data_IF_971845507180
#
_entry.id   IF_971845507180
#
_cell.length_a   1.000
_cell.length_b   1.000
_cell.length_c   1.000
_cell.angle_alpha   90.00
_cell.angle_beta   90.00
_cell.angle_gamma   90.00
#
_symmetry.space_group_name_H-M   'P 1'
#
loop_
_entity.id
_entity.type
_entity.pdbx_description
1 polymer ?
#
# COMPACT_ATOMS: atom_id res chain seq x y z
N UNK A 1 5.49 25.33 -10.24
CA UNK A 1 6.20 25.92 -8.76
C UNK A 1 5.29 25.34 -7.72
N UNK A 2 5.38 23.94 -7.40
CA UNK A 2 4.52 23.79 -6.01
C UNK A 2 5.50 24.34 -5.36
N UNK A 3 4.26 25.20 -4.56
CA UNK A 3 4.64 25.47 -2.91
C UNK A 3 5.31 24.85 -1.98
N UNK A 4 6.58 24.60 -1.22
CA UNK A 4 7.03 23.32 -0.29
C UNK A 4 6.58 23.59 1.45
N UNK A 5 5.12 24.10 1.24
CA UNK A 5 5.03 24.63 3.28
C UNK A 5 3.53 24.80 2.59
N UNK A 6 2.22 23.73 2.50
CA UNK A 6 1.53 23.12 2.87
C UNK A 6 1.78 22.75 3.85
N UNK A 7 0.52 22.38 5.10
CA UNK A 7 0.84 21.79 5.66
C UNK A 7 -0.05 20.65 4.80
N UNK A 8 0.44 19.66 5.21
CA UNK A 8 -0.05 18.46 4.99
C UNK A 8 -1.71 17.84 5.49
N UNK A 9 -2.80 18.96 5.72
CA UNK A 9 -3.86 18.88 5.96
C UNK A 9 -4.27 17.49 5.49
N UNK A 10 -4.76 16.34 6.10
CA UNK A 10 -4.61 15.18 5.70
C UNK A 10 -6.40 15.15 5.36
N UNK A 11 -6.85 15.77 4.10
CA UNK A 11 -7.58 15.91 3.78
C UNK A 11 -8.26 14.39 3.52
N UNK A 12 -9.86 14.41 3.52
CA UNK A 12 -10.55 13.07 3.30
C UNK A 12 -10.81 13.37 1.50
N UNK A 13 -10.87 12.53 1.06
CA UNK A 13 -11.35 12.68 -0.43
C UNK A 13 -12.66 13.45 -0.38
N UNK A 14 -13.00 14.46 -1.09
CA UNK A 14 -14.54 15.07 -1.54
C UNK A 14 -15.29 13.19 -2.29
N UNK A 15 -16.55 13.67 -1.76
CA UNK A 15 -17.37 12.51 -1.89
C UNK A 15 -17.58 11.66 -3.36
N UNK A 16 -17.36 12.56 -4.26
CA UNK A 16 -17.56 12.19 -6.14
C UNK A 16 -16.37 11.32 -6.28
N UNK A 17 -15.43 11.52 -5.81
CA UNK A 17 -14.02 10.61 -5.67
C UNK A 17 -14.21 8.99 -4.99
N UNK A 18 -15.39 9.19 -3.99
CA UNK A 18 -15.42 7.60 -3.91
C UNK A 18 -16.88 7.05 -4.40
N UNK A 19 -17.67 7.81 -5.24
CA UNK A 19 -18.85 7.46 -6.07
C UNK A 19 -18.10 7.17 -7.35
N UNK A 20 -17.28 7.95 -8.16
CA UNK A 20 -16.43 7.43 -9.20
C UNK A 20 -15.38 6.10 -8.49
N UNK A 21 -14.98 5.66 -7.29
CA UNK A 21 -14.20 4.35 -7.14
C UNK A 21 -15.13 2.99 -7.27
N UNK A 22 -16.92 3.58 -6.65
CA UNK A 22 -17.74 2.25 -6.88
C UNK A 22 -18.03 2.28 -8.38
N UNK A 23 -17.96 3.22 -9.03
CA UNK A 23 -18.41 2.78 -10.59
C UNK A 23 -16.73 1.77 -11.10
N UNK A 24 -16.34 1.62 -10.70
CA UNK A 24 -14.95 0.89 -11.39
C UNK A 24 -15.94 -0.45 -11.17
N UNK A 25 -15.47 -1.70 -12.00
CA UNK A 25 -16.01 -2.99 -11.57
C UNK A 25 -14.55 -3.32 -10.91
N UNK A 26 -14.77 -4.09 -9.80
CA UNK A 26 -14.72 -5.08 -8.80
C UNK A 26 -13.23 -5.51 -9.49
N UNK A 27 -13.32 -6.37 -10.25
CA UNK A 27 -12.53 -7.08 -11.28
C UNK A 27 -10.78 -6.07 -12.02
N UNK A 28 -11.08 -4.77 -11.64
CA UNK A 28 -10.14 -4.20 -12.15
C UNK A 28 -9.85 -3.47 -11.09
N UNK A 29 -10.76 -3.53 -9.73
CA UNK A 29 -9.72 -2.88 -8.74
C UNK A 29 -8.80 -3.73 -7.85
N UNK A 30 -9.29 -5.05 -8.17
CA UNK A 30 -8.40 -6.21 -7.97
C UNK A 30 -6.93 -5.92 -8.72
N UNK A 31 -7.36 -6.05 -9.79
CA UNK A 31 -5.71 -6.06 -11.24
C UNK A 31 -4.97 -5.07 -10.12
N UNK A 32 -6.05 -3.86 -10.25
CA UNK A 32 -5.19 -2.47 -9.63
C UNK A 32 -4.21 -3.15 -8.46
N UNK A 33 -4.48 -3.18 -7.28
CA UNK A 33 -4.49 -3.51 -6.39
C UNK A 33 -3.10 -4.51 -6.33
N UNK A 34 -3.32 -6.12 -7.28
CA UNK A 34 -2.13 -6.42 -7.72
C UNK A 34 -1.12 -5.92 -8.24
N UNK A 35 -1.40 -4.89 -9.36
CA UNK A 35 -0.24 -3.99 -10.01
C UNK A 35 0.60 -3.07 -9.09
N UNK A 36 -0.30 -2.98 -7.99
CA UNK A 36 0.16 -1.84 -7.04
C UNK A 36 1.24 -2.57 -5.88
N UNK A 37 0.49 -3.79 -5.33
CA UNK A 37 1.81 -4.32 -4.47
C UNK A 37 2.78 -4.88 -5.71
N UNK A 38 2.94 -5.45 -6.63
CA UNK A 38 4.18 -5.46 -7.46
C UNK A 38 4.78 -4.30 -7.56
N UNK A 39 4.48 -3.63 -7.96
CA UNK A 39 5.38 -1.86 -8.29
C UNK A 39 5.21 -1.38 -6.57
N UNK A 40 4.93 -0.95 -6.12
CA UNK A 40 5.26 -0.62 -4.58
C UNK A 40 6.42 -1.63 -3.39
N UNK A 41 5.62 -2.91 -3.71
CA UNK A 41 6.58 -3.45 -2.17
C UNK A 41 7.66 -4.28 -3.54
N UNK A 42 7.20 -6.24 -3.61
CA UNK A 42 7.59 -7.03 -4.26
C UNK A 42 8.97 -6.23 -5.98
N UNK A 43 8.77 -5.37 -6.45
CA UNK A 43 9.92 -5.14 -7.28
C UNK A 43 11.01 -4.65 -6.57
N UNK A 44 10.76 -3.67 -5.43
CA UNK A 44 12.11 -3.40 -4.54
C UNK A 44 12.19 -4.39 -3.49
N UNK A 45 11.33 -4.95 -3.02
CA UNK A 45 11.93 -6.07 -2.19
C UNK A 45 12.90 -7.19 -2.70
N UNK A 46 12.01 -7.81 -3.79
CA UNK A 46 12.98 -9.00 -4.18
C UNK A 46 13.39 -8.75 -5.66
N UNK A 47 13.20 -7.72 -6.57
CA UNK A 47 13.75 -8.19 -7.63
C UNK A 47 14.58 -6.54 -8.08
N UNK A 48 14.73 -5.37 -7.27
CA UNK A 48 15.56 -4.48 -7.88
C UNK A 48 15.97 -3.98 -6.38
N UNK A 49 16.74 -4.06 -5.78
CA UNK A 49 17.65 -4.11 -4.34
C UNK A 49 18.18 -2.44 -4.57
N UNK A 50 17.44 -1.59 -5.34
CA UNK A 50 18.25 -0.25 -5.38
C UNK A 50 18.53 0.49 -3.80
N UNK A 51 18.67 2.08 -3.86
CA UNK A 51 18.68 2.45 -2.57
C UNK A 51 17.10 3.36 -2.54
N UNK A 52 16.32 2.27 -2.70
CA UNK A 52 14.61 2.70 -2.85
C UNK A 52 14.37 3.25 -1.43
N UNK A 53 13.41 3.89 -1.03
CA UNK A 53 12.57 4.28 0.06
C UNK A 53 11.80 2.61 0.64
N UNK A 54 10.94 1.98 0.07
CA UNK A 54 10.90 0.58 0.15
C UNK A 54 11.71 -0.28 0.69
N UNK A 55 12.57 -0.18 0.09
CA UNK A 55 13.77 -1.38 0.24
C UNK A 55 14.55 -1.14 1.90
N UNK A 56 14.92 0.56 1.80
CA UNK A 56 14.89 0.80 3.16
C UNK A 56 14.21 0.55 4.60
N UNK A 57 12.96 0.71 4.26
CA UNK A 57 11.99 0.30 4.80
C UNK A 57 11.48 -0.95 5.37
N UNK A 58 11.78 -2.01 4.28
CA UNK A 58 11.72 -3.46 4.39
C UNK A 58 12.97 -4.10 4.97
N UNK A 59 14.06 -3.40 4.75
CA UNK A 59 15.22 -3.42 5.67
C UNK A 59 15.03 -3.02 7.37
N UNK A 60 14.44 -2.01 7.39
CA UNK A 60 14.01 -1.58 8.97
C UNK A 60 13.59 -2.18 9.57
N UNK A 61 12.17 -2.79 8.96
CA UNK A 61 10.99 -3.35 9.74
C UNK A 61 11.82 -4.77 9.95
N UNK A 62 12.17 -5.47 8.69
CA UNK A 62 12.94 -6.68 8.55
C UNK A 62 12.09 -7.41 7.74
N UNK A 63 11.64 -7.38 6.91
CA UNK A 63 10.99 -7.98 5.83
C UNK A 63 12.55 -8.14 4.59
N UNK A 64 13.61 -7.50 4.72
CA UNK A 64 14.83 -8.08 4.52
C UNK A 64 16.18 -7.82 5.16
N UNK A 65 17.13 -8.66 5.17
CA UNK A 65 17.91 -8.50 5.83
C UNK A 65 19.10 -7.51 5.33
N UNK A 66 19.72 -6.71 6.49
CA UNK A 66 20.90 -6.50 5.97
C UNK A 66 22.11 -6.67 5.54
N UNK A 67 22.33 -7.39 5.34
CA UNK A 67 23.47 -8.88 4.42
C UNK A 67 23.10 -9.53 3.08
N UNK A 68 23.61 -8.75 2.30
CA UNK A 68 23.41 -9.25 0.96
C UNK A 68 23.69 -10.65 1.15
N UNK A 69 23.90 -11.61 1.87
CA UNK A 69 23.50 -12.98 1.39
C UNK A 69 22.38 -13.48 0.92
N UNK A 70 22.52 -14.15 -0.25
CA UNK A 70 21.17 -14.27 -0.81
C UNK A 70 19.93 -15.37 -0.38
N UNK A 71 20.64 -15.87 0.85
CA UNK A 71 19.67 -16.72 1.83
C UNK A 71 18.24 -16.13 2.39
N UNK A 72 17.33 -17.23 1.48
CA UNK A 72 15.96 -17.16 2.15
C UNK A 72 15.37 -17.87 3.49
N UNK A 73 16.00 -17.18 4.72
CA UNK A 73 16.27 -18.27 5.84
C UNK A 73 14.53 -18.02 5.82
N UNK A 74 14.01 -19.53 6.34
CA UNK A 74 12.80 -19.78 7.18
C UNK A 74 12.11 -18.13 7.37
N UNK A 75 12.69 -17.80 8.62
CA UNK A 75 12.12 -16.42 8.90
C UNK A 75 11.86 -15.47 8.12
N UNK A 76 12.86 -14.83 7.00
CA UNK A 76 12.33 -14.60 6.14
C UNK A 76 11.09 -14.71 5.24
N UNK A 77 11.13 -15.88 5.03
CA UNK A 77 9.77 -16.57 4.19
C UNK A 77 8.52 -15.92 5.39
N UNK A 78 8.83 -16.56 5.96
CA UNK A 78 7.74 -16.00 7.26
C UNK A 78 7.36 -14.81 7.16
N UNK A 79 8.38 -13.78 7.64
CA UNK A 79 8.05 -12.37 7.24
C UNK A 79 7.47 -12.01 6.00
N UNK A 80 7.39 -12.75 4.81
CA UNK A 80 7.47 -12.32 3.09
C UNK A 80 5.71 -11.89 3.99
N UNK A 81 5.23 -14.10 4.17
CA UNK A 81 4.17 -14.80 4.14
C UNK A 81 3.30 -13.27 4.85
N UNK A 82 4.00 -12.80 6.25
CA UNK A 82 2.92 -11.50 6.62
C UNK A 82 2.79 -10.64 5.83
N UNK A 83 3.78 -10.27 5.53
CA UNK A 83 3.63 -8.83 4.17
C UNK A 83 2.20 -9.18 3.27
N UNK A 84 2.29 -10.46 2.70
CA UNK A 84 1.60 -10.55 1.25
C UNK A 84 0.10 -10.60 2.40
N UNK A 85 0.44 -11.49 3.18
CA UNK A 85 -1.41 -11.66 3.64
C UNK A 85 -1.75 -9.91 4.38
N UNK A 86 -0.95 -9.26 4.48
CA UNK A 86 -1.51 -7.79 5.29
C UNK A 86 -1.92 -6.82 3.53
N UNK A 87 -1.17 -7.21 2.76
CA UNK A 87 -1.29 -6.96 1.27
C UNK A 87 -3.02 -7.44 0.71
N UNK A 88 -3.14 -8.59 1.03
CA UNK A 88 -4.55 -9.57 0.60
C UNK A 88 -5.74 -8.80 1.27
N UNK A 89 -4.71 -8.38 2.35
CA UNK A 89 -6.06 -8.03 3.39
C UNK A 89 -6.25 -6.08 3.14
N UNK A 90 -5.45 -5.84 2.94
CA UNK A 90 -5.89 -4.11 2.00
C UNK A 90 -6.74 -4.26 0.72
N UNK A 91 -6.19 -5.44 0.06
CA UNK A 91 -7.45 -5.48 -1.42
C UNK A 91 -8.69 -5.75 -1.27
N UNK A 92 -8.40 -6.56 0.01
CA UNK A 92 -10.35 -7.01 0.30
C UNK A 92 -10.91 -5.72 0.59
N UNK A 93 -10.29 -4.85 1.79
CA UNK A 93 -10.66 -3.80 2.80
C UNK A 93 -10.81 -2.69 1.32
N UNK A 94 -10.43 -2.90 0.40
CA UNK A 94 -10.38 -2.00 -0.58
C UNK A 94 -11.02 -1.79 -1.98
N UNK A 95 -11.88 -2.50 -2.00
CA UNK A 95 -13.03 -3.50 -2.53
C UNK A 95 -14.45 -2.70 -2.06
N UNK A 96 -14.93 -2.04 -1.40
CA UNK A 96 -15.66 -1.41 -0.61
C UNK A 96 -15.41 0.01 -0.19
N UNK A 97 -16.74 0.79 -0.23
CA UNK A 97 -16.45 2.36 0.22
C UNK A 97 -16.28 2.66 0.98
N UNK A 98 -17.45 1.99 2.27
CA UNK A 98 -16.77 2.48 3.62
C UNK A 98 -15.59 1.59 4.55
N UNK A 99 -15.25 1.14 3.94
CA UNK A 99 -13.56 0.23 4.33
C UNK A 99 -12.47 1.12 3.92
N UNK A 100 -12.82 1.55 2.58
CA UNK A 100 -12.08 2.11 1.72
C UNK A 100 -11.93 3.97 2.37
N UNK A 101 -13.18 4.27 2.71
CA UNK A 101 -13.07 5.79 3.31
C UNK A 101 -12.18 5.40 4.84
N UNK A 102 -12.75 4.25 5.73
CA UNK A 102 -11.54 3.98 7.41
C UNK A 102 -10.48 3.52 6.45
N UNK A 103 -10.15 3.34 5.71
CA UNK A 103 -8.57 2.98 5.63
C UNK A 103 -7.93 4.21 5.25
N UNK A 104 -8.43 4.87 4.61
CA UNK A 104 -7.93 6.49 4.47
C UNK A 104 -7.55 7.13 5.52
N UNK A 105 -9.02 7.07 6.21
CA UNK A 105 -8.62 8.09 7.85
C UNK A 105 -7.49 7.53 8.49
N UNK A 106 -7.13 5.69 8.84
CA UNK A 106 -6.24 5.04 8.92
C UNK A 106 -5.37 5.83 8.68
N UNK A 107 -4.84 5.51 7.80
CA UNK A 107 -3.60 6.12 6.80
C UNK A 107 -2.85 7.40 7.36
N UNK A 108 -4.11 8.96 7.01
CA UNK A 108 -3.76 10.05 7.66
C UNK A 108 -3.49 10.17 9.02
N UNK A 109 -3.94 9.43 9.79
CA UNK A 109 -3.46 9.07 11.59
C UNK A 109 -2.16 8.24 11.68
N UNK A 110 -1.76 7.91 10.88
CA UNK A 110 -0.47 6.91 11.00
C UNK A 110 0.75 8.22 10.21
N UNK A 111 0.09 9.03 9.23
CA UNK A 111 0.76 10.48 8.92
C UNK A 111 0.55 11.44 9.83
N UNK A 112 -0.18 11.13 11.41
CA UNK A 112 0.36 12.40 11.88
C UNK A 112 0.30 11.89 13.32
N UNK A 113 1.65 10.48 12.81
CA UNK A 113 2.05 9.81 14.50
C UNK A 113 1.24 9.36 15.23
N UNK A 114 -0.01 9.18 15.04
CA UNK A 114 -0.85 8.66 16.42
C UNK A 114 -0.49 7.33 16.74
N UNK A 115 -0.25 6.71 17.64
CA UNK A 115 -0.01 5.87 18.02
C UNK A 115 -0.91 4.40 18.16
N UNK A 116 -2.24 5.54 18.95
CA UNK A 116 -3.63 4.91 19.10
C UNK A 116 -4.02 3.67 18.10
N UNK A 117 -4.09 4.47 16.33
CA UNK A 117 -4.33 4.11 15.19
C UNK A 117 -3.82 2.40 14.88
N UNK A 118 -2.98 2.21 15.64
CA UNK A 118 -2.16 0.69 15.55
C UNK A 118 -3.42 -0.47 15.43
N UNK A 119 -4.14 0.02 16.54
CA UNK A 119 -5.09 -0.93 16.97
C UNK A 119 -6.65 -0.98 16.18
N UNK A 120 -7.06 0.63 15.73
CA UNK A 120 -7.86 0.85 14.85
C UNK A 120 -7.33 -0.35 13.21
N UNK A 121 -6.04 0.17 12.81
CA UNK A 121 -5.52 -0.82 11.85
C UNK A 121 -5.59 -2.03 11.67
N UNK A 122 -5.16 -2.78 12.98
CA UNK A 122 -5.46 -4.32 13.08
C UNK A 122 -7.07 -4.50 13.51
N UNK A 123 -7.64 -4.03 13.95
CA UNK A 123 -9.44 -3.91 13.55
C UNK A 123 -9.86 -3.49 12.31
N UNK A 124 -9.09 -2.86 11.74
CA UNK A 124 -9.52 -2.72 9.92
C UNK A 124 -9.74 -3.82 9.11
N UNK A 125 -7.56 -4.52 9.49
CA UNK A 125 -7.26 -5.96 8.97
C UNK A 125 -8.42 -6.91 9.01
N UNK A 126 -8.69 -7.41 10.40
CA UNK A 126 -9.15 -8.39 10.64
C UNK A 126 -10.59 -7.93 10.13
N UNK A 127 -11.26 -7.57 9.69
CA UNK A 127 -13.37 -6.87 9.34
C UNK A 127 -12.75 -7.26 7.81
N UNK A 128 -11.36 -7.39 7.00
CA UNK A 128 -11.50 -7.71 5.94
C UNK A 128 -11.65 -9.63 5.69
N UNK A 129 -11.68 -10.30 6.47
CA UNK A 129 -11.84 -11.53 6.69
C UNK A 129 -10.15 -12.59 6.29
N UNK A 130 -9.17 -11.69 6.53
CA UNK A 130 -8.11 -12.73 6.30
C UNK A 130 -7.36 -13.10 7.11
N UNK A 131 -7.32 -14.57 6.96
CA UNK A 131 -7.10 -15.65 8.26
C UNK A 131 -6.32 -14.90 9.33
N UNK A 132 -6.30 -15.14 10.42
CA UNK A 132 -4.88 -14.85 11.44
C UNK A 132 -4.20 -13.84 11.50
N UNK A 133 -4.94 -12.14 10.48
CA UNK A 133 -3.84 -11.52 10.15
C UNK A 133 -3.87 -10.77 11.65
N UNK A 134 -4.62 -10.58 12.64
CA UNK A 134 -4.17 -10.02 13.73
C UNK A 134 -2.61 -10.52 14.83
N UNK A 135 -2.85 -11.95 14.50
CA UNK A 135 -1.20 -12.55 14.95
C UNK A 135 -0.55 -12.44 14.34
N UNK A 136 -0.60 -12.44 13.10
CA UNK A 136 0.53 -12.51 11.75
C UNK A 136 0.86 -11.05 12.24
N UNK A 137 0.66 -9.60 12.17
CA UNK A 137 1.09 -8.66 12.45
C UNK A 137 1.50 -8.50 13.55
N UNK A 138 1.01 -9.15 14.78
CA UNK A 138 1.86 -9.11 15.85
C UNK A 138 3.36 -9.82 15.97
N UNK A 139 3.00 -11.09 14.75
CA UNK A 139 4.46 -11.35 14.88
C UNK A 139 5.84 -10.78 13.75
N UNK A 140 5.43 -9.41 13.67
CA UNK A 140 6.31 -8.47 12.91
C UNK A 140 7.27 -8.09 14.07
N UNK A 141 6.91 -8.19 15.38
CA UNK A 141 7.71 -8.15 17.20
C UNK A 141 6.96 -6.71 17.72
N UNK A 142 8.15 -5.90 18.07
CA UNK A 142 7.33 -4.66 18.88
C UNK A 142 6.46 -3.94 18.14
N UNK A 143 5.70 -3.03 19.03
CA UNK A 143 4.50 -2.23 18.10
C UNK A 143 4.89 -1.31 17.48
N UNK A 144 6.33 -0.88 17.59
CA UNK A 144 7.06 0.18 16.90
C UNK A 144 7.31 -0.75 15.35
N UNK A 145 7.52 -1.38 15.14
CA UNK A 145 7.85 -2.12 14.17
C UNK A 145 6.31 -2.41 13.30
N UNK A 146 5.37 -2.74 14.08
CA UNK A 146 4.10 -2.98 13.54
C UNK A 146 3.56 -1.68 13.26
N UNK A 147 3.93 -0.94 13.60
CA UNK A 147 3.37 0.71 13.11
C UNK A 147 3.94 1.21 11.71
N UNK A 148 5.21 0.87 11.92
CA UNK A 148 6.28 1.36 10.88
C UNK A 148 6.09 0.54 9.39
N UNK A 149 5.43 -0.63 9.76
CA UNK A 149 4.90 -1.78 8.70
C UNK A 149 3.81 -1.37 8.01
N UNK A 150 2.40 -0.93 9.00
CA UNK A 150 1.66 -0.35 8.54
C UNK A 150 1.38 1.00 7.90
N UNK A 151 2.22 1.76 8.63
CA UNK A 151 2.53 2.99 8.07
C UNK A 151 2.57 3.10 6.84
N UNK A 152 3.75 2.37 6.26
CA UNK A 152 3.88 2.58 4.74
C UNK A 152 2.99 2.26 3.29
N UNK A 153 2.55 0.75 4.32
CA UNK A 153 1.65 -0.20 3.62
C UNK A 153 -0.02 0.52 3.50
N UNK A 154 -0.06 1.68 4.49
CA UNK A 154 -2.04 2.07 4.21
C UNK A 154 -1.45 3.44 3.47
N UNK A 155 0.24 4.32 3.55
CA UNK A 155 0.11 5.37 3.06
C UNK A 155 0.01 5.34 1.10
N UNK A 156 1.02 3.67 0.96
CA UNK A 156 0.90 3.66 -0.58
C UNK A 156 -1.24 3.02 -0.74
N UNK A 157 -1.34 1.69 -0.50
CA UNK A 157 -2.52 2.07 -0.76
C UNK A 157 -3.54 3.42 -0.84
N UNK A 158 -3.50 4.20 0.33
CA UNK A 158 -4.00 5.71 -0.29
C UNK A 158 -3.92 6.18 -1.12
N UNK A 159 -2.35 6.12 -1.40
CA UNK A 159 -1.84 6.80 -2.65
C UNK A 159 -2.41 6.32 -4.18
N UNK A 160 -2.49 5.16 -3.61
CA UNK A 160 -2.87 4.24 -5.10
C UNK A 160 -4.71 4.10 -5.29
N UNK A 161 -5.23 4.62 -4.29
CA UNK A 161 -7.03 5.16 -4.17
C UNK A 161 -6.53 6.06 -4.70
N UNK A 162 -6.11 7.15 -4.36
CA UNK A 162 -6.06 9.05 -4.70
C UNK A 162 -5.70 8.71 -6.52
N UNK A 163 -4.72 8.27 -6.65
CA UNK A 163 -3.99 7.91 -8.36
C UNK A 163 -4.54 6.92 -8.88
N UNK A 164 -5.49 5.81 -8.44
CA UNK A 164 -6.25 5.49 -9.01
C UNK A 164 -7.46 5.88 -9.72
N UNK A 165 -7.87 6.99 -9.13
CA UNK A 165 -8.46 7.99 -9.62
C UNK A 165 -8.29 8.71 -10.42
N UNK A 166 -7.15 9.44 -10.22
CA UNK A 166 -6.31 10.18 -11.14
C UNK A 166 -5.49 9.79 -12.58
N UNK A 167 -4.69 8.70 -12.42
CA UNK A 167 -4.15 8.06 -13.59
C UNK A 167 -5.86 7.24 -14.41
N UNK A 168 -7.05 6.47 -13.13
CA UNK A 168 -7.64 5.76 -14.30
C UNK A 168 -8.79 6.55 -15.11
N UNK A 169 -8.99 7.92 -14.71
CA UNK A 169 -10.04 9.27 -15.21
C UNK A 169 -9.19 9.56 -16.25
N UNK A 170 -7.96 9.90 -16.48
CA UNK A 170 -6.70 9.84 -17.26
C UNK A 170 -6.49 9.24 -18.46
N UNK A 171 -6.65 8.05 -17.85
CA UNK A 171 -6.17 6.95 -18.77
C UNK A 171 -7.45 6.22 -19.34
N UNK A 172 -8.45 6.41 -18.84
CA UNK A 172 -9.76 5.99 -19.69
C UNK A 172 -10.35 6.99 -20.80
N UNK A 173 -9.62 8.27 -20.54
CA UNK A 173 -9.15 9.08 -21.79
C UNK A 173 -8.96 9.37 -22.97
N UNK A 174 -7.87 8.73 -23.06
CA UNK A 174 -6.97 8.38 -23.99
C UNK A 174 -6.80 6.71 -24.00
N UNK A 175 -7.11 6.09 -24.93
CA UNK A 175 -6.88 4.78 -26.10
C UNK A 175 -6.41 3.42 -25.09
N UNK A 176 -6.87 2.81 -25.33
CA UNK A 176 -6.32 1.30 -24.65
C UNK A 176 -4.92 1.09 -25.22
N UNK A 177 -4.39 2.37 -26.16
CA UNK A 177 -2.89 1.90 -26.56
C UNK A 177 -1.84 2.62 -25.90
N UNK A 178 -2.30 3.85 -24.83
CA UNK A 178 -1.37 4.20 -23.85
C UNK A 178 -1.25 3.65 -22.88
N UNK A 179 -2.80 3.24 -21.77
CA UNK A 179 -2.88 2.24 -21.06
C UNK A 179 -1.45 0.84 -20.83
N UNK A 180 -1.69 -0.40 -22.33
CA UNK A 180 -0.45 -0.85 -22.40
C UNK A 180 0.75 -0.44 -22.68
N UNK A 181 1.40 1.08 -23.17
CA UNK A 181 2.26 1.58 -23.03
C UNK A 181 3.05 1.79 -21.45
N UNK A 182 1.70 2.50 -20.91
CA UNK A 182 2.27 3.03 -19.65
C UNK A 182 2.60 1.73 -18.72
N UNK A 183 1.63 0.14 -18.70
CA UNK A 183 1.86 -0.64 -18.76
C UNK A 183 3.81 -1.95 -18.74
N UNK A 184 3.76 -1.02 -20.20
CA UNK A 184 4.69 -1.66 -20.59
C UNK A 184 6.45 -0.92 -20.10
N UNK A 185 6.07 0.14 -19.24
CA UNK A 185 7.03 1.29 -18.71
C UNK A 185 7.47 0.37 -18.04
N UNK A 186 8.99 0.35 -17.41
CA UNK A 186 9.45 -0.65 -16.20
C UNK A 186 9.07 0.53 -14.82
N UNK A 187 9.28 -0.37 -13.55
CA UNK A 187 8.05 0.11 -12.27
C UNK A 187 8.76 0.98 -11.73
N UNK A 188 10.14 1.44 -12.30
CA UNK A 188 11.08 2.22 -12.07
C UNK A 188 10.45 4.20 -12.15
N UNK A 189 9.03 3.97 -13.28
CA UNK A 189 8.39 5.04 -13.67
C UNK A 189 7.18 5.53 -13.20
N UNK A 190 6.90 4.61 -12.12
CA UNK A 190 5.67 4.58 -11.45
C UNK A 190 6.10 5.32 -10.26
N UNK A 191 7.12 5.66 -9.03
CA UNK A 191 7.51 6.08 -8.04
C UNK A 191 7.78 7.75 -8.84
N UNK A 192 6.68 8.81 -7.74
CA UNK A 192 6.87 10.09 -7.70
C UNK A 192 8.15 10.14 -7.03
N UNK A 193 8.97 11.37 -6.96
CA UNK A 193 10.14 11.61 -5.76
C UNK A 193 9.63 12.27 -4.96
#
# INVERSE_FOLDING_TARGET
IYEKDSPFVALQPPDYIYERWNKIPVCLKKKAAQLMHVSAFWYHILLCRENHNTTRWAVQVGFLDSNYGNDLSLKRLHRIEILEAILRAMEKGCLFEDQTRHMIWISNKFNLHVLEVLDDAICWLERTGEPRIKQQVQELGPRGNCFAALQLIFAECKNHSESGNAHYTQAMGVSRKKIMRELAQGPCQWSIE
#
